data_IF_772962829693
#
_entry.id   IF_772962829693
#
_cell.length_a   1.000
_cell.length_b   1.000
_cell.length_c   1.000
_cell.angle_alpha   90.00
_cell.angle_beta   90.00
_cell.angle_gamma   90.00
#
_symmetry.space_group_name_H-M   'P 1'
#
loop_
_entity.id
_entity.type
_entity.pdbx_description
1 polymer ?
#
# COMPACT_ATOMS: atom_id res chain seq x y z
N UNK A 1 -7.22 -18.07 6.37
CA UNK A 1 -6.09 -18.54 5.43
C UNK A 1 -4.94 -17.92 5.57
N UNK A 2 -4.05 -18.50 5.40
CA UNK A 2 -2.80 -18.11 5.36
C UNK A 2 -2.34 -17.48 4.02
N UNK A 3 -2.05 -16.08 3.99
CA UNK A 3 -2.00 -15.80 2.86
C UNK A 3 -0.54 -15.77 2.24
N UNK A 4 -0.48 -16.27 1.40
CA UNK A 4 0.76 -16.36 0.24
C UNK A 4 1.25 -15.46 -0.64
N UNK A 5 2.42 -15.03 -0.59
CA UNK A 5 2.96 -13.80 -1.48
C UNK A 5 3.29 -14.79 -2.90
N UNK A 6 2.75 -13.99 -3.88
CA UNK A 6 3.18 -14.94 -4.96
C UNK A 6 4.24 -14.80 -5.81
N UNK A 7 4.68 -13.09 -5.46
CA UNK A 7 6.58 -12.59 -6.35
C UNK A 7 6.65 -11.47 -5.32
N UNK A 8 7.76 -11.77 -4.58
CA UNK A 8 8.45 -10.32 -3.75
C UNK A 8 8.73 -9.33 -4.69
N UNK A 9 7.92 -7.75 -4.34
CA UNK A 9 8.29 -6.50 -5.19
C UNK A 9 7.23 -6.41 -6.21
N UNK A 10 6.14 -7.50 -5.95
CA UNK A 10 4.95 -7.02 -7.13
C UNK A 10 4.06 -6.84 -6.30
N UNK A 11 2.85 -5.87 -6.41
CA UNK A 11 1.57 -6.03 -6.21
C UNK A 11 0.48 -6.40 -6.98
N UNK A 12 -0.05 -7.09 -6.91
CA UNK A 12 -1.24 -8.17 -7.48
C UNK A 12 -2.66 -7.11 -7.51
N UNK A 13 -3.46 -7.30 -8.39
CA UNK A 13 -4.81 -7.20 -8.51
C UNK A 13 -5.59 -7.59 -7.48
N UNK A 14 -5.25 -8.82 -6.89
CA UNK A 14 -6.08 -9.51 -6.01
C UNK A 14 -5.31 -8.86 -4.75
N UNK A 15 -4.31 -8.35 -4.38
CA UNK A 15 -3.59 -7.42 -2.91
C UNK A 15 -4.77 -5.89 -3.42
N UNK A 16 -4.53 -5.50 -4.29
CA UNK A 16 -4.83 -4.44 -4.41
C UNK A 16 -6.53 -3.93 -4.62
N UNK A 17 -7.52 -5.24 -4.53
CA UNK A 17 -8.75 -5.48 -4.78
C UNK A 17 -9.36 -5.95 -3.20
N UNK A 18 -8.58 -6.44 -2.32
CA UNK A 18 -8.17 -6.60 -0.87
C UNK A 18 -8.72 -5.41 0.02
N UNK A 19 -7.70 -4.49 -0.14
CA UNK A 19 -7.24 -3.26 -0.22
C UNK A 19 -8.31 -2.28 0.07
N UNK A 20 -8.54 -2.54 -1.93
CA UNK A 20 -9.87 -1.45 -2.44
C UNK A 20 -11.57 -2.11 -1.62
N UNK A 21 -11.92 -3.04 -1.78
CA UNK A 21 -12.98 -3.57 -0.88
C UNK A 21 -12.98 -2.98 0.44
N UNK A 22 -11.78 -3.28 1.20
CA UNK A 22 -12.23 -2.97 2.66
C UNK A 22 -12.29 -1.80 3.22
N UNK A 23 -11.29 -0.70 1.96
CA UNK A 23 -12.10 0.62 2.39
C UNK A 23 -13.17 1.00 1.41
N UNK A 24 -14.01 0.40 0.64
CA UNK A 24 -15.31 0.65 0.34
C UNK A 24 -16.51 0.39 1.44
N UNK A 25 -15.90 -0.53 2.07
CA UNK A 25 -16.72 -1.45 3.72
C UNK A 25 -16.72 -0.08 4.45
N UNK A 26 -15.56 0.59 4.82
CA UNK A 26 -14.94 1.41 5.85
C UNK A 26 -15.06 0.42 7.60
N UNK A 27 -14.25 -0.69 6.35
CA UNK A 27 -13.14 -1.62 7.32
C UNK A 27 -11.88 -1.19 7.83
N UNK A 28 -11.43 -0.14 6.85
CA UNK A 28 -9.70 0.25 6.98
C UNK A 28 -9.98 2.28 6.75
N UNK A 29 -9.23 2.72 7.30
CA UNK A 29 -9.22 4.01 6.91
C UNK A 29 -8.16 4.61 6.44
N UNK A 30 -7.87 4.43 5.01
CA UNK A 30 -7.05 4.87 4.05
C UNK A 30 -7.45 5.76 3.13
N UNK A 31 -6.41 6.60 2.35
CA UNK A 31 -6.51 7.27 1.25
C UNK A 31 -7.24 7.23 0.32
N UNK A 32 -7.91 7.63 -0.57
CA UNK A 32 -8.49 6.97 -1.90
C UNK A 32 -6.89 6.80 -2.64
N UNK A 33 -5.82 7.78 -2.36
CA UNK A 33 -5.04 8.11 -3.42
C UNK A 33 -4.27 6.69 -2.91
N UNK A 34 -4.29 6.31 -2.23
CA UNK A 34 -3.53 4.85 -1.83
C UNK A 34 -4.12 3.58 -2.17
N UNK A 35 -5.12 3.69 -2.79
CA UNK A 35 -5.60 2.72 -3.28
C UNK A 35 -5.62 2.54 -4.66
N UNK A 36 -5.53 4.05 -4.98
CA UNK A 36 -5.67 3.88 -6.51
C UNK A 36 -3.77 3.89 -7.04
N UNK A 37 -2.70 4.42 -5.77
CA UNK A 37 -1.89 3.78 -5.67
C UNK A 37 -1.18 2.53 -6.06
N UNK A 38 -1.99 1.72 -5.39
CA UNK A 38 -2.21 0.18 -5.16
C UNK A 38 -2.26 -0.62 -6.34
N UNK A 39 -3.23 0.13 -7.34
CA UNK A 39 -3.76 -0.25 -8.62
C UNK A 39 -2.84 -0.15 -9.68
N UNK A 40 -2.39 0.94 -9.48
CA UNK A 40 -1.49 1.82 -10.85
C UNK A 40 0.15 0.41 -10.74
N UNK A 41 0.54 0.46 -9.67
CA UNK A 41 1.53 -0.88 -9.29
C UNK A 41 1.43 -2.11 -9.58
N UNK A 42 0.06 -2.45 -9.66
CA UNK A 42 -0.58 -3.65 -10.22
C UNK A 42 -0.15 -4.00 -11.73
N UNK A 43 0.06 -2.81 -12.53
CA UNK A 43 0.72 -2.93 -13.91
C UNK A 43 2.36 -2.94 -14.29
N UNK A 44 3.15 -2.78 -12.84
CA UNK A 44 4.64 -2.85 -12.88
C UNK A 44 5.07 -3.92 -13.45
N UNK A 45 5.89 -4.03 -14.47
CA UNK A 45 6.24 -5.14 -15.45
C UNK A 45 6.82 -6.23 -14.35
N UNK A 46 6.97 -7.47 -14.06
CA UNK A 46 6.48 -8.36 -13.37
C UNK A 46 8.22 -8.94 -13.39
N UNK A 47 8.73 -8.38 -14.85
CA UNK A 47 10.44 -9.41 -14.76
C UNK A 47 11.46 -8.57 -13.61
N UNK A 48 11.10 -7.35 -13.27
CA UNK A 48 11.67 -6.73 -12.74
C UNK A 48 11.51 -6.38 -10.79
N UNK A 49 10.49 -7.14 -10.47
CA UNK A 49 10.09 -7.23 -9.18
C UNK A 49 10.88 -7.90 -8.00
N UNK A 50 11.70 -8.66 -7.88
CA UNK A 50 12.70 -8.52 -7.13
C UNK A 50 13.35 -7.21 -7.21
N UNK A 51 14.02 -7.33 -8.44
CA UNK A 51 14.93 -5.66 -8.10
C UNK A 51 14.17 -5.01 -7.43
N UNK A 52 12.70 -4.61 -7.54
CA UNK A 52 11.97 -3.55 -6.90
C UNK A 52 12.08 -3.80 -5.26
N UNK A 53 11.59 -4.88 -5.55
CA UNK A 53 11.37 -5.87 -3.79
C UNK A 53 12.92 -5.18 -3.17
N UNK A 54 14.44 -5.42 -3.86
CA UNK A 54 16.00 -5.13 -3.39
C UNK A 54 15.88 -3.43 -2.71
N UNK A 55 14.82 -3.06 -3.77
CA UNK A 55 15.09 -1.45 -3.73
C UNK A 55 14.08 -1.19 -2.67
N UNK A 56 12.73 -1.77 -2.22
CA UNK A 56 12.31 -1.36 -1.19
C UNK A 56 11.44 -2.03 -0.46
N UNK A 57 12.10 -3.12 -0.17
CA UNK A 57 11.20 -4.56 0.42
C UNK A 57 10.45 -3.74 1.04
N UNK A 58 10.68 -3.06 2.24
CA UNK A 58 9.77 -2.19 3.39
C UNK A 58 8.52 -1.67 3.24
N UNK A 59 8.37 -1.25 2.03
CA UNK A 59 7.05 -0.99 1.29
C UNK A 59 6.01 -2.40 1.35
N UNK A 60 6.76 -3.24 0.12
CA UNK A 60 5.83 -4.34 -0.08
C UNK A 60 6.11 -4.99 0.96
N UNK A 61 6.49 -5.42 1.90
CA UNK A 61 6.14 -6.22 3.15
C UNK A 61 5.25 -5.50 3.42
N UNK A 62 5.24 -4.52 4.00
CA UNK A 62 3.90 -3.11 4.48
C UNK A 62 2.92 -4.62 4.01
N UNK A 63 2.60 -3.73 2.50
CA UNK A 63 1.41 -3.82 1.45
C UNK A 63 1.06 -5.54 1.92
N UNK A 64 1.78 -6.53 2.20
CA UNK A 64 1.81 -7.95 2.12
C UNK A 64 0.81 -7.87 3.99
N UNK A 65 1.48 -7.52 4.61
CA UNK A 65 1.13 -7.70 6.11
C UNK A 65 -0.40 -6.82 6.12
N UNK A 66 -0.85 -5.82 5.31
CA UNK A 66 -1.74 -5.25 5.40
C UNK A 66 -2.55 -6.21 4.84
N UNK A 67 -2.24 -6.69 3.48
CA UNK A 67 -3.34 -7.97 3.09
C UNK A 67 -3.76 -8.98 3.92
N UNK A 68 -2.70 -9.61 4.25
CA UNK A 68 -3.30 -10.48 5.69
C UNK A 68 -3.80 -10.12 6.23
N UNK A 69 -3.38 -8.86 7.01
CA UNK A 69 -4.07 -8.46 8.27
C UNK A 69 -5.64 -7.88 7.99
N UNK A 70 -6.19 -7.32 6.95
CA UNK A 70 -7.00 -7.33 6.33
C UNK A 70 -8.32 -8.98 6.18
N UNK A 71 -7.31 -9.89 5.64
CA UNK A 71 -7.79 -10.94 5.40
C UNK A 71 -8.38 -11.98 6.86
N UNK A 72 -7.48 -11.49 7.54
CA UNK A 72 -7.64 -12.15 9.35
C UNK A 72 -8.59 -11.33 10.08
N UNK A 73 -9.15 -10.34 9.45
CA UNK A 73 -10.08 -9.23 9.79
C UNK A 73 -9.60 -8.41 11.23
N UNK A 74 -7.70 -8.59 11.53
CA UNK A 74 -7.61 -7.64 12.06
C UNK A 74 -7.14 -6.52 11.76
N UNK A 75 -8.14 -5.53 11.58
CA UNK A 75 -8.38 -4.24 10.93
C UNK A 75 -7.58 -3.04 11.64
N UNK A 76 -7.77 -2.83 12.70
CA UNK A 76 -6.38 -2.33 13.65
C UNK A 76 -5.18 -2.17 13.35
N UNK A 77 -4.48 -3.16 13.30
CA UNK A 77 -3.33 -3.78 12.95
C UNK A 77 -2.98 -3.22 11.21
N UNK A 78 -4.16 -3.57 10.33
CA UNK A 78 -3.89 -3.08 8.93
C UNK A 78 -4.12 -1.39 9.36
N UNK A 79 -4.85 -1.11 9.78
CA UNK A 79 -5.04 0.64 9.79
C UNK A 79 -3.64 1.11 10.44
N UNK A 80 -2.71 0.66 11.31
CA UNK A 80 -1.61 0.55 11.89
C UNK A 80 -0.51 0.84 10.49
N UNK A 81 -0.78 0.04 10.18
CA UNK A 81 0.11 -0.08 8.65
C UNK A 81 -0.15 0.05 7.88
N UNK A 82 -1.51 0.57 7.31
CA UNK A 82 -1.56 2.02 6.15
C UNK A 82 -1.27 3.29 6.85
N UNK A 83 -1.17 3.48 8.00
CA UNK A 83 -0.94 5.00 8.58
C UNK A 83 0.64 5.02 8.10
N UNK A 84 1.85 4.14 8.68
CA UNK A 84 2.88 3.87 8.47
C UNK A 84 3.19 4.43 7.14
N UNK A 85 2.39 3.52 5.93
CA UNK A 85 3.16 3.87 4.24
C UNK A 85 2.77 5.23 4.36
N UNK A 86 1.49 5.52 4.78
CA UNK A 86 0.94 6.48 4.27
C UNK A 86 1.16 8.28 4.38
N UNK A 87 2.19 7.93 6.01
CA UNK A 87 2.61 8.86 6.34
C UNK A 87 4.08 9.12 6.10
N UNK A 88 4.78 7.89 5.43
CA UNK A 88 5.94 7.74 4.88
C UNK A 88 5.73 8.59 3.38
N UNK A 89 4.80 8.17 2.68
CA UNK A 89 4.53 8.60 0.96
C UNK A 89 4.01 10.42 1.59
N UNK A 90 3.42 10.58 2.34
CA UNK A 90 3.05 12.00 2.33
C UNK A 90 4.38 12.51 2.15
N UNK A 91 5.41 12.49 3.93
CA UNK A 91 6.58 13.35 4.25
C UNK A 91 7.58 13.10 3.04
N UNK A 92 8.02 11.97 2.34
CA UNK A 92 8.95 12.28 1.44
C UNK A 92 8.41 12.64 -0.01
N UNK A 93 7.37 13.26 -0.15
CA UNK A 93 6.72 12.93 -1.86
C UNK A 93 7.27 14.57 -2.07
N UNK A 94 7.50 14.76 -2.93
CA UNK A 94 7.32 16.20 -4.16
C UNK A 94 6.26 16.18 -4.89
N UNK A 95 6.35 17.82 -5.41
CA UNK A 95 5.32 17.93 -5.79
C UNK A 95 4.23 17.37 -7.26
N UNK A 96 4.52 16.77 -7.77
CA UNK A 96 4.19 16.34 -8.29
C UNK A 96 3.62 14.72 -8.07
N UNK A 97 3.63 14.11 -6.68
CA UNK A 97 3.07 13.19 -6.34
C UNK A 97 1.59 13.38 -6.21
N UNK A 98 0.58 12.26 -6.25
CA UNK A 98 -0.53 12.24 -5.38
C UNK A 98 -0.87 12.49 -3.99
N UNK A 99 0.25 11.93 -3.26
CA UNK A 99 0.22 12.62 -1.82
C UNK A 99 0.17 14.44 -1.81
N UNK A 100 1.01 14.79 -2.46
CA UNK A 100 1.17 16.32 -2.34
C UNK A 100 0.44 17.31 -1.08
N UNK A 101 -0.68 16.81 -1.57
CA UNK A 101 -1.78 17.60 -1.24
C UNK A 101 -2.34 17.18 0.38
N UNK A 102 -1.12 16.48 0.93
CA UNK A 102 -1.79 16.26 2.09
C UNK A 102 -0.35 16.52 3.23
N UNK A 103 0.42 17.12 2.88
CA UNK A 103 1.68 17.75 2.74
C UNK A 103 1.39 19.17 3.83
N UNK A 104 1.52 18.65 5.24
CA UNK A 104 1.78 19.69 6.00
C UNK A 104 2.18 21.06 5.33
N UNK A 105 2.06 22.53 5.54
CA UNK A 105 2.54 23.81 4.95
C UNK A 105 3.71 23.91 5.54
N UNK A 106 4.19 23.33 6.64
CA UNK A 106 5.59 23.59 6.89
C UNK A 106 6.97 22.86 6.17
N UNK A 107 5.88 21.18 5.55
CA UNK A 107 6.66 20.90 4.86
C UNK A 107 6.56 21.09 2.94
N UNK A 108 5.84 21.90 2.96
CA UNK A 108 5.79 22.01 1.25
C UNK A 108 7.16 23.31 0.76
#
# INVERSE_FOLDING_TARGET
>A
MAYTIYKRGQITKYEAGVVYRAYKNNEINCLPEFTKWLYDETNAYIGTAIQRYNQDARTYDRVYEIVRSILDKDFDKANELIKIIQDDFIRLCGKKSMFYKYKKEEDK
#
